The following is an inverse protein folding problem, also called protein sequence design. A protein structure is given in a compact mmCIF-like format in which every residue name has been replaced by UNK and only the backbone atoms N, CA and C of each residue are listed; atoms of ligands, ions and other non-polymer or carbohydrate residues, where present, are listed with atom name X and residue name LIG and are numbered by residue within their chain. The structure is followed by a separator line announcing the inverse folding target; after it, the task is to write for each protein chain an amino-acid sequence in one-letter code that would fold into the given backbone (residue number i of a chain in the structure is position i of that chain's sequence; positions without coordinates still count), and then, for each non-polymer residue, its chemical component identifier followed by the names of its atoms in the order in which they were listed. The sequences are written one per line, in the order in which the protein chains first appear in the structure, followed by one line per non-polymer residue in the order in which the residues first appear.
data_IF_328309962315
#
_entry.id   IF_328309962315
#
_cell.length_a   1.000
_cell.length_b   1.000
_cell.length_c   1.000
_cell.angle_alpha   90.00
_cell.angle_beta   90.00
_cell.angle_gamma   90.00
#
_symmetry.space_group_name_H-M   'P 1'
#
loop_
_entity.id
_entity.type
_entity.pdbx_description
1 polymer ?
#
# COMPACT_ATOMS: atom_id res chain seq x y z
N UNK A 1 -13.92 14.90 1.42
CA UNK A 1 -12.55 14.95 1.71
C UNK A 1 -11.54 14.72 0.69
N UNK A 2 -10.07 15.22 1.23
CA UNK A 2 -9.54 15.56 -0.34
C UNK A 2 -8.36 15.09 -0.19
N UNK A 3 -7.76 14.25 -1.08
CA UNK A 3 -6.32 13.51 -0.83
C UNK A 3 -5.10 15.11 -0.30
N UNK A 4 -4.62 14.74 0.04
CA UNK A 4 -3.49 15.70 0.40
C UNK A 4 -2.31 15.85 -0.41
N UNK A 5 -1.67 14.72 -1.48
CA UNK A 5 -1.42 14.51 -2.61
C UNK A 5 -1.73 14.48 -3.46
N UNK A 6 -1.14 14.87 -5.05
CA UNK A 6 -1.54 14.23 -6.26
C UNK A 6 -0.86 13.13 -6.45
N UNK A 7 -2.18 11.68 -6.86
CA UNK A 7 -1.29 10.24 -6.92
C UNK A 7 -0.44 10.57 -8.46
N UNK A 8 -1.04 11.51 -9.08
CA UNK A 8 0.08 11.46 -10.28
C UNK A 8 1.09 11.23 -10.12
N UNK A 9 1.81 12.40 -9.04
CA UNK A 9 3.14 12.94 -8.57
C UNK A 9 3.54 11.63 -7.47
N UNK A 10 2.87 11.35 -7.05
CA UNK A 10 3.43 9.83 -6.21
C UNK A 10 4.01 9.04 -7.24
N UNK A 11 2.97 8.65 -8.51
CA UNK A 11 3.70 7.27 -9.80
C UNK A 11 4.39 7.70 -10.17
N UNK A 12 4.78 9.04 -10.69
CA UNK A 12 5.73 9.87 -11.24
C UNK A 12 7.54 9.46 -10.48
N UNK A 13 6.91 9.83 -9.20
CA UNK A 13 8.21 9.83 -7.78
C UNK A 13 8.59 8.32 -8.10
N UNK A 14 7.69 7.14 -7.83
CA UNK A 14 8.05 5.73 -8.30
C UNK A 14 8.68 5.34 -9.63
N UNK A 15 8.69 5.76 -10.80
CA UNK A 15 9.38 6.04 -11.93
C UNK A 15 10.52 6.24 -11.88
N UNK A 16 10.75 6.76 -11.02
CA UNK A 16 12.09 7.43 -10.80
C UNK A 16 12.63 6.46 -10.22
N UNK A 17 12.67 6.38 -8.61
CA UNK A 17 12.27 4.88 -8.08
C UNK A 17 13.23 5.42 -6.89
N UNK A 18 13.82 4.50 -5.94
CA UNK A 18 14.38 4.63 -4.80
C UNK A 18 15.49 5.73 -4.48
N UNK A 19 15.51 6.71 -5.22
CA UNK A 19 16.34 7.81 -5.16
C UNK A 19 15.56 8.52 -4.42
N UNK A 20 14.29 8.58 -4.83
CA UNK A 20 12.89 9.82 -4.47
C UNK A 20 11.77 8.99 -3.66
N UNK A 21 12.32 7.62 -3.31
CA UNK A 21 10.85 6.72 -2.97
C UNK A 21 11.83 6.13 -1.98
N UNK A 22 11.48 6.24 -0.38
CA UNK A 22 11.89 5.18 0.25
C UNK A 22 10.77 4.27 0.94
N UNK A 23 10.75 2.60 0.48
CA UNK A 23 9.62 1.86 0.78
C UNK A 23 10.29 1.16 2.02
N UNK A 24 9.56 1.30 3.02
CA UNK A 24 9.44 0.98 4.63
C UNK A 24 9.47 -0.28 4.43
N UNK A 25 10.33 -0.78 5.52
CA UNK A 25 10.54 -2.43 5.64
C UNK A 25 9.06 -3.33 5.97
N UNK A 26 7.95 -2.81 6.30
CA UNK A 26 6.57 -3.19 6.57
C UNK A 26 6.30 -2.80 5.39
N UNK A 27 6.48 -2.58 4.46
CA UNK A 27 5.73 -2.51 3.15
C UNK A 27 6.67 -3.26 2.24
N UNK A 28 7.78 -3.87 2.41
CA UNK A 28 8.36 -4.59 1.82
C UNK A 28 8.07 -5.96 1.73
N UNK A 29 7.93 -6.51 3.25
CA UNK A 29 7.52 -7.37 3.52
C UNK A 29 6.33 -8.02 3.43
N UNK A 30 4.80 -7.36 3.31
CA UNK A 30 4.09 -7.72 2.98
C UNK A 30 3.58 -7.40 1.60
N UNK A 31 4.51 -6.68 0.38
CA UNK A 31 4.69 -6.86 -1.00
C UNK A 31 5.13 -8.20 -1.77
N UNK A 32 6.32 -8.01 -0.77
CA UNK A 32 6.78 -9.58 -1.23
C UNK A 32 5.76 -10.96 -1.25
N UNK A 33 5.54 -11.03 0.15
CA UNK A 33 4.02 -12.35 0.37
C UNK A 33 3.11 -12.06 0.08
N UNK A 34 2.32 -10.90 -0.31
CA UNK A 34 0.96 -10.53 -1.16
C UNK A 34 0.98 -10.17 -2.61
N UNK A 35 2.19 -10.09 -3.20
CA UNK A 35 2.02 -9.49 -4.11
C UNK A 35 3.08 -10.12 -4.85
N UNK A 36 4.43 -10.56 -4.23
CA UNK A 36 5.49 -11.38 -5.24
C UNK A 36 6.36 -10.22 -5.95
N UNK A 37 6.36 -9.05 -4.85
CA UNK A 37 7.18 -8.11 -5.58
C UNK A 37 8.74 -8.30 -4.64
N UNK A 38 9.71 -8.69 -4.95
CA UNK A 38 10.78 -8.96 -4.04
C UNK A 38 11.91 -7.56 -4.05
N UNK A 39 12.23 -6.89 -4.58
CA UNK A 39 12.62 -5.65 -4.64
C UNK A 39 11.80 -4.31 -4.46
N UNK A 40 12.80 -3.58 -3.89
CA UNK A 40 12.10 -1.67 -3.39
C UNK A 40 11.62 -1.56 -5.17
N UNK A 41 12.86 -2.26 -5.91
CA UNK A 41 12.93 -1.12 -7.80
C UNK A 41 11.77 -2.12 -8.24
N UNK A 42 11.13 -3.38 -7.92
CA UNK A 42 10.10 -4.29 -8.31
C UNK A 42 8.78 -3.47 -7.99
N UNK A 43 8.55 -3.24 -6.95
CA UNK A 43 7.43 -2.38 -5.82
C UNK A 43 7.20 -1.20 -6.65
N UNK A 44 8.18 -0.08 -6.56
CA UNK A 44 8.08 0.98 -7.65
C UNK A 44 7.60 0.93 -9.28
N UNK A 45 8.16 0.10 -9.27
CA UNK A 45 8.18 0.09 -11.37
C UNK A 45 6.78 -0.86 -10.97
N UNK A 46 6.33 -1.58 -10.29
CA UNK A 46 4.85 -2.24 -10.40
C UNK A 46 3.72 -1.08 -10.27
N UNK A 47 4.35 -0.05 -9.39
CA UNK A 47 3.31 1.23 -9.17
C UNK A 47 3.69 2.15 -10.55
N UNK A 48 4.65 2.57 -10.69
CA UNK A 48 4.53 3.29 -12.16
C UNK A 48 4.22 2.76 -13.19
N UNK A 49 4.22 1.77 -13.29
CA UNK A 49 3.43 1.02 -14.89
C UNK A 49 2.63 0.44 -15.03
N UNK A 50 1.54 0.88 -14.20
CA UNK A 50 0.27 0.59 -14.64
C UNK A 50 -0.15 -0.54 -13.26
N UNK A 51 0.68 -1.03 -13.03
CA UNK A 51 0.68 -2.40 -11.54
C UNK A 51 -1.08 -2.01 -10.97
N UNK A 52 -1.07 -0.96 -10.38
CA UNK A 52 -2.66 -0.45 -10.20
C UNK A 52 -3.54 -0.86 -10.58
N UNK A 53 -4.35 -1.26 -10.71
CA UNK A 53 -5.69 -0.89 -11.38
C UNK A 53 -6.88 -0.26 -10.77
N UNK A 54 -7.25 0.53 -11.20
CA UNK A 54 -8.41 0.66 -10.54
C UNK A 54 -8.31 1.29 -8.94
N UNK A 55 -7.38 2.56 -9.13
CA UNK A 55 -6.90 3.11 -7.74
C UNK A 55 -7.75 3.92 -7.51
N UNK A 56 -8.45 3.73 -5.96
CA UNK A 56 -9.25 4.72 -5.48
C UNK A 56 -8.56 4.72 -3.98
N UNK A 57 -9.09 6.28 -4.01
CA UNK A 57 -8.73 6.95 -2.92
C UNK A 57 -9.45 7.32 -1.41
N UNK A 58 -8.86 6.47 -0.34
CA UNK A 58 -9.98 6.00 0.46
C UNK A 58 -9.57 7.30 1.57
N UNK A 59 -9.16 7.63 2.36
CA UNK A 59 -8.08 8.79 3.22
C UNK A 59 -7.38 9.63 3.41
N UNK A 60 -7.05 10.14 3.99
CA UNK A 60 -6.23 11.28 4.60
C UNK A 60 -6.40 11.59 6.47
N UNK A 61 -4.75 11.28 6.63
CA UNK A 61 -4.82 11.29 8.23
C UNK A 61 -3.43 11.55 8.43
N UNK A 62 -3.35 12.23 9.73
CA UNK A 62 -1.89 12.69 10.18
C UNK A 62 -1.51 11.30 10.18
N UNK A 63 0.27 11.55 9.85
CA UNK A 63 1.16 10.71 9.93
C UNK A 63 1.45 10.32 11.58
N UNK A 64 1.50 9.35 12.28
CA UNK A 64 2.09 9.28 13.60
C UNK A 64 2.96 8.92 13.89
N UNK A 65 3.94 8.57 12.92
CA UNK A 65 5.15 8.71 13.19
C UNK A 65 6.04 10.01 12.91
N UNK A 66 5.34 11.13 12.68
CA UNK A 66 5.89 12.38 12.60
C UNK A 66 6.59 12.58 13.59
N UNK A 67 8.11 12.67 12.94
CA UNK A 67 9.34 13.24 14.15
C UNK A 67 9.18 14.61 14.74
N UNK A 68 8.93 15.01 13.84
CA UNK A 68 8.90 17.06 14.17
C UNK A 68 7.41 17.28 14.43
N UNK A 69 6.30 16.22 14.58
CA UNK A 69 4.92 16.71 14.31
C UNK A 69 4.62 17.63 13.65
N UNK A 70 4.99 17.87 12.14
CA UNK A 70 5.02 19.06 11.40
C UNK A 70 3.92 18.88 10.31
N UNK A 71 2.90 18.51 10.69
CA UNK A 71 1.72 18.21 10.20
C UNK A 71 1.86 17.17 8.49
N UNK A 72 2.42 16.17 8.77
CA UNK A 72 2.87 15.69 7.60
C UNK A 72 1.47 14.66 7.63
N UNK A 73 0.79 14.86 6.38
CA UNK A 73 -0.59 13.58 6.35
C UNK A 73 0.39 12.56 5.34
N UNK A 74 -0.96 11.35 5.39
CA UNK A 74 -1.02 10.04 4.59
C UNK A 74 -2.34 10.05 3.95
N UNK A 75 -2.07 9.41 2.71
CA UNK A 75 -2.93 9.33 1.66
C UNK A 75 -3.13 7.65 1.52
N UNK A 76 -4.08 6.98 1.73
CA UNK A 76 -3.96 5.81 1.35
C UNK A 76 -5.28 5.66 0.79
N UNK A 77 -5.06 4.49 -0.26
CA UNK A 77 -5.86 4.34 -1.58
C UNK A 77 -5.79 2.92 -1.79
N UNK A 78 -6.81 2.25 -2.06
CA UNK A 78 -7.35 0.59 -2.63
C UNK A 78 -7.12 0.51 -4.09
N UNK A 79 -6.55 -0.45 -4.45
CA UNK A 79 -5.96 -1.18 -5.73
C UNK A 79 -6.29 -2.43 -6.13
N UNK A 80 -6.38 -3.06 -7.58
CA UNK A 80 -6.88 -4.44 -7.62
C UNK A 80 -5.28 -5.05 -8.31
N UNK A 81 -5.13 -5.98 -7.87
CA UNK A 81 -3.72 -6.27 -9.18
C UNK A 81 -4.58 -7.75 -9.65
N UNK A 82 -5.05 -7.43 -11.09
CA UNK A 82 -5.94 -8.95 -11.16
C UNK A 82 -7.65 -9.14 -10.28
N UNK A 83 -7.20 -10.32 -9.36
CA UNK A 83 -8.74 -10.72 -8.87
C UNK A 83 -8.32 -10.05 -7.38
N UNK A 84 -6.83 -9.80 -6.88
CA UNK A 84 -6.33 -9.10 -5.63
C UNK A 84 -6.71 -8.01 -5.38
N UNK A 85 -7.46 -7.36 -4.06
CA UNK A 85 -7.87 -6.46 -4.16
C UNK A 85 -6.66 -6.04 -3.07
N UNK A 86 -5.84 -4.73 -3.15
CA UNK A 86 -4.40 -4.09 -2.56
C UNK A 86 -5.03 -3.08 -1.57
N UNK A 87 -4.24 -2.79 -0.67
CA UNK A 87 -4.12 -1.44 -0.22
C UNK A 87 -2.75 -0.50 -0.53
N UNK A 88 -2.62 0.71 -0.62
CA UNK A 88 -1.51 1.36 -0.32
C UNK A 88 -1.36 2.58 0.80
N UNK A 89 -0.60 2.90 1.13
CA UNK A 89 -0.75 4.46 2.15
C UNK A 89 0.69 5.00 1.72
N UNK A 90 0.97 6.33 1.32
CA UNK A 90 1.87 6.66 1.32
C UNK A 90 2.22 8.69 2.12
N UNK A 91 3.78 9.15 2.22
CA UNK A 91 3.53 10.34 2.31
C UNK A 91 4.64 10.80 1.61
N UNK A 92 4.89 12.29 1.90
CA UNK A 92 5.43 13.18 1.44
C UNK A 92 6.65 14.01 2.22
N UNK A 93 7.75 13.67 2.69
CA UNK A 93 8.76 14.37 3.63
C UNK A 93 9.13 15.33 2.89
N UNK A 94 8.85 17.16 3.72
CA UNK A 94 9.57 17.94 2.38
C UNK A 94 10.86 17.78 3.08
N UNK A 95 11.24 17.38 4.44
CA UNK A 95 12.95 17.70 4.67
C UNK A 95 13.48 17.06 4.25
N UNK A 96 13.41 15.79 3.85
CA UNK A 96 13.98 14.78 2.84
C UNK A 96 13.80 14.71 1.43
N UNK A 97 13.00 15.36 1.25
CA UNK A 97 12.48 15.74 -0.22
C UNK A 97 11.77 14.34 -0.93
N UNK A 98 12.05 13.42 -0.03
CA UNK A 98 11.66 11.87 -0.25
C UNK A 98 10.03 11.92 0.14
N UNK A 99 9.28 10.62 -1.13
CA UNK A 99 7.95 10.20 -0.49
C UNK A 99 8.63 8.58 -0.05
N UNK A 100 7.56 8.22 1.14
CA UNK A 100 7.06 7.02 1.93
C UNK A 100 6.56 6.61 1.67
N UNK A 101 6.77 4.92 0.72
CA UNK A 101 5.35 4.27 0.78
C UNK A 101 5.68 3.60 2.19
N UNK A 102 4.34 3.27 2.86
CA UNK A 102 4.25 3.38 4.70
C UNK A 102 3.80 1.79 4.41
N UNK A 103 3.02 1.62 3.09
CA UNK A 103 2.01 0.25 3.05
C UNK A 103 1.96 0.11 1.87
N UNK A 104 1.95 -1.27 1.97
CA UNK A 104 1.76 -2.38 0.31
C UNK A 104 1.45 -3.51 0.80
N UNK A 105 0.24 -4.00 0.76
CA UNK A 105 -0.63 -5.17 1.03
C UNK A 105 -1.76 -5.40 0.39
N UNK A 106 -1.76 -6.84 0.30
CA UNK A 106 -3.40 -7.50 0.66
C UNK A 106 -4.77 -6.05 1.05
N UNK A 107 -6.12 -6.09 0.68
CA UNK A 107 -6.84 -5.06 1.71
C UNK A 107 -7.34 -6.90 2.10
N UNK A 108 -7.70 -6.75 3.56
CA UNK A 108 -8.07 -8.16 4.14
C UNK A 108 -9.55 -7.44 5.12
N UNK A 109 -10.54 -7.12 4.18
CA UNK A 109 -11.89 -6.52 4.98
C UNK A 109 -12.37 -7.31 6.05
N UNK A 110 -12.32 -6.75 7.33
CA UNK A 110 -12.82 -7.10 8.82
C UNK A 110 -13.91 -7.91 8.86
N UNK A 111 -13.42 -8.76 9.36
CA UNK A 111 -14.34 -10.24 9.50
C UNK A 111 -13.95 -10.87 8.62
N UNK A 112 -13.70 -11.11 7.39
CA UNK A 112 -13.20 -11.84 6.70
C UNK A 112 -12.01 -13.15 6.88
N UNK A 113 -12.65 -13.10 7.37
CA UNK A 113 -12.75 -13.20 8.05
C UNK A 113 -11.88 -14.02 7.86
N UNK A 114 -11.88 -14.07 7.87
CA UNK A 114 -12.36 -14.71 7.54
C UNK A 114 -12.29 -15.17 8.16
N UNK A 115 -12.36 -15.52 8.46
CA UNK A 115 -12.95 -16.03 8.53
C UNK A 115 -12.66 -16.89 8.48
N UNK A 116 -12.92 -16.93 8.67
CA UNK A 116 -12.87 -17.55 8.66
C UNK A 116 -12.48 -18.02 8.71
N UNK A 117 -13.13 -17.98 9.02
CA UNK A 117 -12.82 -18.75 8.68
C UNK A 117 -12.50 -19.15 8.91
N UNK A 118 -11.87 -18.86 9.69
CA UNK A 118 -12.29 -19.24 9.50
C UNK A 118 -12.25 -19.76 8.84
N UNK A 119 -11.81 -19.69 9.48
CA UNK A 119 -11.93 -20.08 8.76
C UNK A 119 -11.75 -19.84 7.90
N UNK A 120 -12.22 -20.19 7.49
CA UNK A 120 -12.66 -20.18 7.21
C UNK A 120 -12.20 -20.61 6.13
N UNK A 121 -12.14 -20.52 6.82
CA UNK A 121 -12.29 -20.71 6.59
C UNK A 121 -11.96 -21.18 5.51
N UNK A 122 -11.74 -20.94 5.80
CA UNK A 122 -11.59 -21.51 5.42
C UNK A 122 -11.65 -21.54 4.67
N UNK A 123 -11.79 -21.38 5.04
CA UNK A 123 -12.05 -21.93 4.63
C UNK A 123 -12.31 -21.60 4.27
N UNK A 124 -11.86 -21.65 4.10
CA UNK A 124 -12.16 -21.98 4.09
C UNK A 124 -11.67 -22.30 3.30
N UNK A 125 -11.99 -22.13 3.42
CA UNK A 125 -11.97 -22.40 3.40
C UNK A 125 -11.06 -22.21 3.25
N UNK A 126 -10.88 -22.36 3.47
CA UNK A 126 -11.30 -23.12 2.91
C UNK A 126 -10.74 -22.64 2.83
N UNK A 127 -10.62 -22.40 3.02
CA UNK A 127 -11.08 -22.71 3.02
C UNK A 127 -10.39 -22.72 3.01
N UNK A 128 -10.31 -22.78 3.25
CA UNK A 128 -10.50 -23.33 3.49
C UNK A 128 -10.39 -22.77 3.54
N UNK A 129 -9.81 -22.98 4.20
CA UNK A 129 -10.37 -23.48 3.96
C UNK A 129 -10.50 -22.95 3.88
N UNK A 130 -9.77 -23.45 4.50
CA UNK A 130 -10.39 -23.45 4.32
C UNK A 130 -10.34 -23.59 4.36
N UNK A 131 -10.44 -23.38 4.48
CA UNK A 131 -10.48 -23.49 4.89
C UNK A 131 -10.09 -23.39 4.64
#
# INVERSE_FOLDING_TARGET
MKAAYEFADFTSACAIGVKVVHVIRGAVITARSDFDLKTNSEILGFISNGGLENPEYIKTKPWKNDPKNSGIMVDSYNFYSGNTKGYMAYLYQPETKKWLLKSFKKDNPPGGKNLPFKGLKQMLEGEGGAK
#
